data_IF_971737039056
#
_entry.id   IF_971737039056
#
_cell.length_a   1.000
_cell.length_b   1.000
_cell.length_c   1.000
_cell.angle_alpha   90.00
_cell.angle_beta   90.00
_cell.angle_gamma   90.00
#
_symmetry.space_group_name_H-M   'P 1'
#
loop_
_entity.id
_entity.type
_entity.pdbx_description
1 polymer ?
#
# COMPACT_ATOMS: atom_id res chain seq x y z
N UNK A 1 64.49 48.33 -36.88
CA UNK A 1 63.23 48.54 -36.89
C UNK A 1 62.69 47.11 -36.69
N UNK A 2 61.83 47.39 -35.17
CA UNK A 2 61.18 45.78 -34.75
C UNK A 2 60.74 46.66 -33.65
N UNK A 3 59.14 46.30 -34.21
CA UNK A 3 57.99 46.70 -33.45
C UNK A 3 57.51 44.77 -32.84
N UNK A 4 57.95 45.03 -31.50
CA UNK A 4 57.30 44.18 -30.33
C UNK A 4 56.07 44.38 -29.54
N UNK A 5 55.02 43.47 -30.22
CA UNK A 5 53.34 43.62 -30.05
C UNK A 5 53.97 42.67 -28.57
N UNK A 6 53.65 43.58 -27.16
CA UNK A 6 53.35 42.88 -26.11
C UNK A 6 51.15 42.30 -25.79
N UNK A 7 51.18 41.15 -26.49
CA UNK A 7 50.48 40.41 -26.31
C UNK A 7 49.87 40.55 -24.59
N UNK A 8 48.98 40.98 -24.57
CA UNK A 8 48.15 40.99 -22.62
C UNK A 8 47.45 39.53 -22.69
N UNK A 9 48.06 38.54 -22.21
CA UNK A 9 47.05 37.92 -21.49
C UNK A 9 46.11 38.08 -20.53
N UNK A 10 45.14 38.19 -20.96
CA UNK A 10 43.99 38.22 -20.36
C UNK A 10 43.81 37.17 -19.53
N UNK A 11 43.80 36.36 -18.12
CA UNK A 11 43.68 36.10 -17.65
C UNK A 11 41.81 36.07 -17.30
N UNK A 12 41.50 34.91 -17.90
CA UNK A 12 39.70 35.15 -17.85
C UNK A 12 39.64 34.10 -16.27
N UNK A 13 38.95 34.87 -15.60
CA UNK A 13 38.90 34.43 -14.24
C UNK A 13 37.37 33.67 -14.43
N UNK A 14 38.06 32.37 -14.65
CA UNK A 14 36.19 31.40 -14.42
C UNK A 14 35.55 32.05 -13.35
N UNK A 15 34.57 32.44 -12.99
CA UNK A 15 33.70 32.56 -12.47
C UNK A 15 32.70 31.15 -11.67
N UNK A 16 33.46 30.63 -11.26
CA UNK A 16 32.86 29.43 -10.42
C UNK A 16 31.43 30.18 -10.01
N UNK A 17 30.09 29.43 -11.29
CA UNK A 17 28.65 29.49 -10.18
C UNK A 17 28.97 29.15 -8.92
N UNK A 18 27.93 30.27 -7.92
CA UNK A 18 28.33 30.08 -6.55
C UNK A 18 27.57 28.97 -6.57
N UNK A 19 27.95 27.60 -5.64
CA UNK A 19 27.54 27.21 -5.07
C UNK A 19 26.22 27.06 -4.49
N UNK A 20 25.38 26.06 -5.36
CA UNK A 20 23.68 25.95 -5.19
C UNK A 20 24.01 25.18 -3.51
N UNK A 21 23.55 26.60 -2.52
CA UNK A 21 23.07 25.92 -1.82
C UNK A 21 22.32 25.25 -1.09
N UNK A 22 22.73 24.09 -0.51
CA UNK A 22 21.69 22.89 -0.49
C UNK A 22 20.53 23.58 0.46
N UNK A 23 19.58 24.01 0.06
CA UNK A 23 18.67 24.18 0.64
C UNK A 23 17.92 23.03 1.34
N UNK A 24 18.46 22.67 2.33
CA UNK A 24 17.01 21.83 3.39
C UNK A 24 15.73 22.54 3.29
N UNK A 25 15.33 21.15 2.51
CA UNK A 25 13.97 21.39 1.91
C UNK A 25 12.75 21.28 3.38
N UNK A 26 12.51 22.27 3.70
CA UNK A 26 11.50 22.38 5.24
C UNK A 26 10.20 21.52 4.84
N UNK A 27 10.44 20.56 5.56
CA UNK A 27 9.02 19.18 5.49
C UNK A 27 7.90 20.48 5.50
N UNK A 28 6.68 20.40 4.99
CA UNK A 28 5.55 21.12 5.28
C UNK A 28 4.44 20.78 6.31
N UNK A 29 4.65 21.46 7.38
CA UNK A 29 3.52 21.29 8.43
C UNK A 29 2.39 20.39 7.68
N UNK A 30 1.95 20.56 6.84
CA UNK A 30 0.67 19.78 6.58
C UNK A 30 1.34 18.37 5.77
N UNK A 31 2.33 18.47 5.46
CA UNK A 31 2.97 17.20 4.65
C UNK A 31 2.94 16.02 6.39
N UNK A 32 3.56 16.84 6.97
CA UNK A 32 3.63 15.77 8.29
C UNK A 32 2.68 15.28 8.88
N UNK A 33 1.33 16.23 9.09
CA UNK A 33 0.23 16.17 9.73
C UNK A 33 -0.81 14.92 8.65
N UNK A 34 -0.86 15.24 7.42
CA UNK A 34 -0.87 13.99 6.47
C UNK A 34 -0.14 12.38 6.64
N UNK A 35 0.85 12.90 6.91
CA UNK A 35 1.52 11.59 7.08
C UNK A 35 1.36 10.51 8.64
N UNK A 36 0.82 11.61 9.36
CA UNK A 36 0.04 10.77 10.40
C UNK A 36 -0.81 11.00 10.73
N UNK A 37 -2.14 11.21 10.29
CA UNK A 37 -3.50 10.69 9.82
C UNK A 37 -3.29 9.14 9.16
N UNK A 38 -2.17 9.40 8.10
CA UNK A 38 -2.25 8.07 7.62
C UNK A 38 -1.73 6.94 8.61
N UNK A 39 -0.74 6.97 9.18
CA UNK A 39 -0.05 5.81 10.10
C UNK A 39 -1.39 5.96 10.82
N UNK A 40 -1.81 7.01 11.73
CA UNK A 40 -3.09 6.53 12.69
C UNK A 40 -4.11 5.83 11.67
N UNK A 41 -4.49 5.61 10.06
CA UNK A 41 -5.21 5.50 9.81
C UNK A 41 -4.84 3.69 9.40
N UNK A 42 -3.59 3.80 9.24
CA UNK A 42 -3.31 2.69 9.37
C UNK A 42 -3.37 1.44 10.53
N UNK A 43 -2.68 2.38 11.73
CA UNK A 43 -2.62 1.70 12.88
C UNK A 43 -4.58 0.95 13.50
N UNK A 44 -5.33 1.97 13.23
CA UNK A 44 -7.22 1.81 12.94
C UNK A 44 -7.12 0.41 12.29
N UNK A 45 -6.88 0.68 11.24
CA UNK A 45 -7.30 -0.20 10.36
C UNK A 45 -6.54 -1.73 10.97
N UNK A 46 -5.13 -2.08 11.25
CA UNK A 46 -4.98 -3.36 11.77
C UNK A 46 -5.37 -3.52 13.10
N UNK A 47 -5.84 -2.84 13.55
CA UNK A 47 -7.13 -3.39 14.75
C UNK A 47 -7.69 -3.32 14.82
N UNK A 48 -8.69 -2.84 13.78
CA UNK A 48 -9.96 -3.18 12.96
C UNK A 48 -9.91 -4.77 12.40
N UNK A 49 -8.87 -5.01 11.84
CA UNK A 49 -8.82 -6.50 10.61
C UNK A 49 -8.19 -7.23 11.51
N UNK A 50 -7.46 -7.49 13.00
CA UNK A 50 -7.08 -7.67 13.87
C UNK A 50 -8.38 -8.21 14.35
N UNK A 51 -9.06 -7.52 14.87
CA UNK A 51 -10.43 -7.65 15.88
C UNK A 51 -11.76 -8.58 14.86
N UNK A 52 -11.45 -8.17 13.73
CA UNK A 52 -12.67 -9.24 12.45
C UNK A 52 -12.31 -10.81 12.36
N UNK A 53 -10.96 -10.92 11.97
CA UNK A 53 -9.88 -11.72 11.65
C UNK A 53 -10.05 -12.74 13.02
N UNK A 54 -9.51 -12.24 14.07
CA UNK A 54 -9.38 -13.26 15.69
C UNK A 54 -10.50 -13.15 16.04
N UNK A 55 -11.96 -13.17 15.45
CA UNK A 55 -13.23 -13.16 16.26
C UNK A 55 -13.68 -14.78 16.62
N UNK A 56 -13.92 -15.56 17.29
CA UNK A 56 -14.40 -16.79 16.80
C UNK A 56 -15.57 -16.79 16.07
N UNK A 57 -16.28 -17.94 15.49
CA UNK A 57 -17.54 -17.84 14.82
C UNK A 57 -18.09 -18.99 15.61
N UNK A 58 -19.39 -18.83 16.17
CA UNK A 58 -20.16 -19.74 17.14
C UNK A 58 -20.42 -20.49 16.12
N UNK A 59 -20.43 -21.85 16.52
CA UNK A 59 -21.41 -23.08 16.13
C UNK A 59 -20.70 -23.54 14.77
N UNK A 60 -19.29 -23.17 13.92
CA UNK A 60 -18.33 -23.60 13.27
C UNK A 60 -17.30 -24.53 13.41
N UNK A 61 -17.51 -24.85 14.85
CA UNK A 61 -16.55 -25.79 15.65
C UNK A 61 -16.90 -27.46 15.18
N UNK A 62 -15.73 -27.52 14.07
CA UNK A 62 -15.70 -29.48 13.06
C UNK A 62 -15.73 -29.49 11.76
N UNK A 63 -16.67 -28.27 11.78
CA UNK A 63 -16.76 -28.16 10.01
C UNK A 63 -15.46 -28.00 9.17
N UNK A 64 -14.75 -26.67 9.45
CA UNK A 64 -13.63 -26.28 8.65
C UNK A 64 -12.97 -27.17 8.33
N UNK A 65 -12.92 -27.59 7.23
CA UNK A 65 -11.52 -28.18 6.18
C UNK A 65 -11.02 -26.79 5.70
N UNK A 66 -9.73 -26.82 5.84
CA UNK A 66 -8.97 -25.89 4.88
C UNK A 66 -8.59 -26.33 3.20
N UNK A 67 -9.25 -25.17 2.66
CA UNK A 67 -8.97 -25.08 1.13
C UNK A 67 -7.40 -24.18 0.89
N UNK A 68 -6.81 -25.46 0.28
CA UNK A 68 -5.73 -24.93 -0.46
C UNK A 68 -5.17 -24.92 -1.98
N UNK A 69 -6.39 -25.21 -2.72
CA UNK A 69 -7.31 -24.85 -4.07
C UNK A 69 -7.26 -23.71 -4.69
N UNK A 70 -6.82 -23.30 -5.27
CA UNK A 70 -6.97 -21.88 -5.61
C UNK A 70 -8.44 -21.97 -6.59
N UNK A 71 -9.61 -21.06 -6.30
CA UNK A 71 -10.87 -21.33 -6.93
C UNK A 71 -11.88 -22.02 -6.44
N UNK A 72 -11.63 -23.20 -6.06
CA UNK A 72 -12.35 -24.01 -5.03
C UNK A 72 -13.63 -23.42 -4.33
N UNK A 73 -13.13 -22.27 -3.51
CA UNK A 73 -14.20 -21.72 -2.62
C UNK A 73 -14.95 -20.88 -3.90
N UNK A 74 -14.17 -20.41 -4.64
CA UNK A 74 -15.30 -19.59 -5.39
C UNK A 74 -16.03 -19.93 -6.40
N UNK A 75 -15.56 -21.41 -6.78
CA UNK A 75 -16.85 -22.28 -7.22
C UNK A 75 -17.66 -22.73 -6.80
N UNK A 76 -17.33 -23.32 -5.25
CA UNK A 76 -18.63 -23.39 -4.45
C UNK A 76 -19.58 -23.05 -4.08
N UNK A 77 -18.86 -21.76 -4.01
CA UNK A 77 -20.10 -20.28 -4.22
C UNK A 77 -20.90 -19.37 -5.11
N UNK A 78 -20.22 -19.93 -6.39
CA UNK A 78 -21.17 -19.87 -7.79
C UNK A 78 -21.68 -20.80 -8.42
N UNK A 79 -21.82 -22.35 -7.84
CA UNK A 79 -22.38 -23.16 -8.33
C UNK A 79 -23.51 -23.24 -7.43
N UNK A 80 -23.71 -22.44 -6.13
CA UNK A 80 -25.20 -23.07 -5.19
C UNK A 80 -26.14 -21.26 -5.80
N UNK A 81 -27.42 -22.07 -5.17
CA UNK A 81 -28.27 -20.65 -5.34
C UNK A 81 -28.49 -19.86 -4.13
N UNK A 82 -27.44 -18.90 -4.40
CA UNK A 82 -26.96 -17.96 -3.11
C UNK A 82 -26.46 -17.14 -3.54
N UNK A 83 -26.75 -16.08 -4.38
CA UNK A 83 -26.05 -15.23 -5.59
C UNK A 83 -25.08 -13.79 -4.33
N UNK A 84 -26.62 -13.78 -2.98
CA UNK A 84 -25.57 -12.87 -1.94
C UNK A 84 -24.98 -13.89 -1.07
N UNK A 85 -24.54 -14.55 -1.28
CA UNK A 85 -23.37 -15.43 -0.43
C UNK A 85 -22.28 -15.39 -0.90
N UNK A 86 -22.39 -15.87 -2.16
CA UNK A 86 -21.20 -15.39 -3.04
C UNK A 86 -20.80 -13.98 -3.18
N UNK A 87 -21.61 -13.11 -3.30
CA UNK A 87 -21.19 -11.82 -3.27
C UNK A 87 -20.88 -11.23 -1.89
N UNK A 88 -21.09 -11.78 -0.23
CA UNK A 88 -20.60 -11.30 0.33
C UNK A 88 -19.22 -11.91 0.97
N UNK A 89 -19.21 -13.52 0.80
CA UNK A 89 -17.74 -13.75 0.46
C UNK A 89 -16.92 -12.98 -0.69
N UNK A 90 -17.03 -12.47 -1.47
CA UNK A 90 -16.14 -11.96 -2.77
C UNK A 90 -15.47 -10.61 -2.10
N UNK A 91 -17.49 -10.37 -2.21
CA UNK A 91 -17.24 -8.68 -1.90
C UNK A 91 -16.33 -8.41 -0.95
N UNK A 92 -16.57 -9.16 0.60
CA UNK A 92 -16.12 -9.27 1.61
C UNK A 92 -14.58 -9.16 1.51
N UNK A 93 -14.21 -10.15 1.22
CA UNK A 93 -12.53 -10.64 0.91
C UNK A 93 -11.68 -8.88 -0.12
N UNK A 94 -12.60 -8.28 -1.10
CA UNK A 94 -12.32 -7.75 -1.90
C UNK A 94 -11.84 -6.41 -1.32
N UNK A 95 -13.01 -6.38 -0.36
CA UNK A 95 -13.30 -4.88 0.30
C UNK A 95 -12.17 -5.26 1.41
N UNK A 96 -11.93 -6.24 2.29
CA UNK A 96 -11.64 -6.40 3.72
C UNK A 96 -9.94 -5.68 3.35
N UNK A 97 -9.04 -5.96 2.59
CA UNK A 97 -7.86 -5.25 2.43
C UNK A 97 -7.73 -4.29 1.54
N UNK A 98 -8.62 -3.70 1.04
CA UNK A 98 -8.74 -2.56 0.50
C UNK A 98 -8.45 -0.87 0.34
N UNK A 99 -8.34 -0.71 1.66
CA UNK A 99 -7.39 0.09 2.65
C UNK A 99 -6.31 0.31 2.32
N UNK A 100 -5.66 -0.82 2.43
CA UNK A 100 -4.10 -0.88 2.17
C UNK A 100 -3.61 -0.52 1.19
N UNK A 101 -4.73 -0.53 -0.03
CA UNK A 101 -3.83 0.05 -1.30
C UNK A 101 -4.22 0.99 -1.64
N UNK A 102 -4.93 2.30 -0.42
CA UNK A 102 -4.68 3.42 -0.82
C UNK A 102 -3.48 3.66 0.66
N UNK A 103 -3.88 3.45 1.61
CA UNK A 103 -2.61 3.80 2.76
C UNK A 103 -1.10 3.68 2.77
N UNK A 104 -1.09 2.61 1.99
CA UNK A 104 0.53 2.00 2.02
C UNK A 104 1.25 2.80 1.31
N UNK A 105 0.94 3.63 -0.01
CA UNK A 105 1.63 4.34 -0.39
C UNK A 105 1.40 5.77 -0.38
N UNK A 106 0.26 6.19 0.57
CA UNK A 106 0.62 7.60 1.60
C UNK A 106 1.77 7.67 2.25
N UNK A 107 1.74 6.26 3.16
CA UNK A 107 2.81 6.39 4.12
C UNK A 107 4.45 6.21 3.98
N UNK A 108 4.43 5.43 2.99
CA UNK A 108 5.57 5.44 1.68
C UNK A 108 5.90 5.29 0.35
N UNK A 109 6.59 6.29 0.15
CA UNK A 109 6.72 6.43 -1.64
C UNK A 109 7.29 5.34 -2.05
N UNK A 110 8.27 4.56 -1.23
CA UNK A 110 8.58 2.82 -1.91
C UNK A 110 8.01 1.76 -2.09
N UNK A 111 6.70 2.28 -1.74
CA UNK A 111 5.41 0.96 -1.41
C UNK A 111 4.53 1.42 -2.62
N UNK A 112 4.85 2.72 -3.13
CA UNK A 112 3.83 3.08 -4.63
C UNK A 112 4.40 2.12 -5.69
N UNK A 113 3.51 1.70 -5.94
CA UNK A 113 3.12 0.55 -7.27
C UNK A 113 2.28 -0.44 -6.58
N UNK A 114 1.72 -1.25 -8.39
CA UNK A 114 0.71 -2.29 -7.80
C UNK A 114 1.41 -3.56 -7.26
N UNK A 115 2.93 -4.12 -7.86
CA UNK A 115 3.45 -5.30 -7.08
C UNK A 115 3.04 -4.99 -5.60
N UNK A 116 3.96 -3.85 -5.09
CA UNK A 116 4.62 -3.50 -4.08
C UNK A 116 3.33 -3.72 -2.93
N UNK A 117 2.30 -3.17 -3.34
CA UNK A 117 0.86 -2.71 -2.99
C UNK A 117 0.80 -4.52 -2.63
N UNK A 118 0.24 -4.94 -3.87
CA UNK A 118 0.01 -6.64 -3.76
C UNK A 118 0.63 -7.39 -2.80
N UNK A 119 2.18 -7.72 -3.07
CA UNK A 119 3.29 -8.26 -2.13
C UNK A 119 2.93 -7.94 -0.74
N UNK A 120 2.91 -6.98 -0.78
CA UNK A 120 2.32 -6.62 1.29
C UNK A 120 0.95 -6.66 1.83
N UNK A 121 0.10 -6.58 0.62
CA UNK A 121 -1.07 -6.77 1.17
C UNK A 121 -1.80 -8.60 0.97
N UNK A 122 -1.12 -9.24 0.16
CA UNK A 122 -1.02 -10.69 0.07
C UNK A 122 0.04 -11.23 1.48
N UNK A 123 0.83 -11.21 1.86
CA UNK A 123 2.11 -11.08 2.95
C UNK A 123 0.81 -11.06 4.05
N UNK A 124 0.30 -10.22 4.74
CA UNK A 124 -0.54 -9.74 5.27
C UNK A 124 -1.97 -10.53 5.69
N UNK A 125 -2.55 -10.98 4.13
CA UNK A 125 -3.78 -11.53 4.11
C UNK A 125 -3.18 -12.99 4.42
N UNK A 126 -2.38 -13.52 4.21
CA UNK A 126 -1.42 -15.08 3.82
C UNK A 126 -0.96 -15.43 5.68
N UNK A 127 -0.31 -14.16 6.24
CA UNK A 127 -0.14 -14.55 7.62
C UNK A 127 -1.47 -14.18 8.80
N UNK A 128 -2.93 -14.02 7.70
CA UNK A 128 -4.12 -13.76 8.96
C UNK A 128 -4.80 -14.52 8.25
N UNK A 129 -4.65 -15.81 7.28
CA UNK A 129 -5.37 -16.93 7.27
C UNK A 129 -4.58 -17.92 7.73
N UNK A 130 -3.59 -17.92 7.89
CA UNK A 130 -2.16 -19.07 8.67
C UNK A 130 -3.35 -18.63 10.55
N UNK A 131 -3.06 -17.18 11.19
CA UNK A 131 -3.49 -17.11 12.20
C UNK A 131 -4.70 -17.46 12.54
N UNK A 132 -5.70 -17.48 11.56
CA UNK A 132 -7.20 -17.63 11.64
C UNK A 132 -7.11 -19.30 11.92
N UNK A 133 -6.20 -20.67 10.78
CA UNK A 133 -6.23 -21.60 10.44
C UNK A 133 -6.21 -22.09 12.39
N UNK A 134 -4.99 -21.55 12.51
CA UNK A 134 -4.32 -21.80 14.13
C UNK A 134 -4.56 -21.90 15.08
N UNK A 135 -5.28 -20.49 15.49
CA UNK A 135 -5.85 -20.10 16.55
C UNK A 135 -7.10 -19.40 16.67
N UNK A 136 -7.80 -19.47 15.60
CA UNK A 136 -9.76 -19.47 15.87
C UNK A 136 -10.38 -20.53 15.42
N UNK A 137 -10.99 -21.08 16.32
CA UNK A 137 -11.93 -22.67 16.28
C UNK A 137 -12.85 -21.63 15.87
N UNK A 138 -13.23 -23.36 14.82
CA UNK A 138 -14.18 -22.81 13.30
C UNK A 138 -13.57 -22.50 12.13
N UNK A 139 -12.34 -21.76 12.01
CA UNK A 139 -11.82 -21.72 10.99
C UNK A 139 -10.74 -21.89 10.77
N UNK A 140 -10.82 -22.51 9.28
CA UNK A 140 -10.05 -22.71 8.14
C UNK A 140 -9.15 -21.90 7.42
N UNK A 141 -8.06 -22.13 7.06
CA UNK A 141 -7.18 -21.72 5.84
C UNK A 141 -7.99 -21.71 4.35
N UNK A 142 -8.24 -20.76 3.96
CA UNK A 142 -8.82 -20.32 2.47
C UNK A 142 -7.43 -19.89 1.61
N UNK A 143 -7.62 -20.05 0.80
CA UNK A 143 -5.82 -19.61 -0.65
C UNK A 143 -7.08 -19.05 -1.61
N UNK A 144 -8.19 -18.87 -1.30
CA UNK A 144 -9.21 -17.41 -2.25
C UNK A 144 -9.28 -16.47 -1.08
N UNK A 145 -9.16 -16.88 -0.33
CA UNK A 145 -9.34 -15.40 0.62
C UNK A 145 -7.78 -14.60 0.20
N UNK A 146 -7.05 -14.91 0.62
CA UNK A 146 -5.74 -14.59 0.41
C UNK A 146 -5.89 -14.15 -1.11
N UNK A 147 -6.23 -14.55 -2.17
CA UNK A 147 -6.33 -14.03 -3.60
C UNK A 147 -7.10 -12.78 -3.69
N UNK A 148 -8.30 -13.40 -3.08
CA UNK A 148 -9.26 -11.76 -3.18
C UNK A 148 -9.05 -10.41 -2.42
N UNK A 149 -8.46 -10.79 -1.92
CA UNK A 149 -7.85 -9.65 -0.60
C UNK A 149 -6.61 -9.02 -0.98
N UNK A 150 -5.53 -9.85 -2.07
CA UNK A 150 -4.42 -9.34 -2.27
C UNK A 150 -5.39 -8.27 -4.21
N UNK A 151 -6.07 -9.14 -4.44
CA UNK A 151 -6.64 -8.52 -5.75
C UNK A 151 -7.47 -6.94 -5.46
N UNK A 152 -8.32 -7.02 -4.53
CA UNK A 152 -9.21 -6.35 -3.32
C UNK A 152 -7.95 -4.86 -2.97
N UNK A 153 -6.67 -4.97 -2.35
CA UNK A 153 -6.07 -3.69 -2.51
C UNK A 153 -5.20 -3.71 -3.78
N UNK A 154 -4.86 -4.07 -4.72
CA UNK A 154 -4.17 -3.79 -5.54
C UNK A 154 -5.38 -3.00 -6.49
N UNK A 155 -6.48 -3.61 -6.50
CA UNK A 155 -7.38 -2.50 -7.39
C UNK A 155 -7.75 -1.25 -6.46
N UNK A 156 -8.03 -1.01 -5.19
CA UNK A 156 -8.07 -0.06 -4.82
C UNK A 156 -7.19 1.11 -4.90
N UNK A 157 -5.61 0.40 -5.12
CA UNK A 157 -4.77 1.07 -5.11
C UNK A 157 -4.61 1.79 -6.85
N UNK A 158 -5.26 1.06 -7.58
CA UNK A 158 -5.62 1.65 -9.25
C UNK A 158 -6.65 2.74 -9.22
N UNK A 159 -7.81 2.69 -8.18
CA UNK A 159 -8.39 3.53 -8.16
C UNK A 159 -8.21 5.26 -7.51
N UNK A 160 -7.71 4.89 -6.42
CA UNK A 160 -7.77 5.98 -5.73
C UNK A 160 -6.13 6.28 -5.28
N UNK A 161 -5.56 5.00 -4.54
CA UNK A 161 -4.45 4.58 -4.40
C UNK A 161 -3.04 5.82 -5.04
N UNK A 162 -3.11 5.32 -6.29
CA UNK A 162 -2.33 6.23 -7.29
C UNK A 162 -2.46 7.64 -7.54
N UNK A 163 -3.73 7.79 -7.48
CA UNK A 163 -3.91 9.33 -7.77
C UNK A 163 -3.41 10.39 -6.63
N UNK A 164 -4.12 9.55 -5.23
CA UNK A 164 -3.62 10.42 -4.19
C UNK A 164 -2.29 10.50 -3.57
N UNK A 165 -1.92 9.42 -3.66
CA UNK A 165 -0.50 8.95 -3.32
C UNK A 165 0.55 10.13 -4.33
N UNK A 166 0.27 10.22 -5.82
CA UNK A 166 0.76 11.47 -6.11
C UNK A 166 0.86 12.57 -5.67
N UNK A 167 -0.40 13.03 -5.70
CA UNK A 167 -1.10 14.54 -4.65
C UNK A 167 0.07 14.63 -3.32
N UNK A 168 -0.27 13.71 -2.86
CA UNK A 168 0.58 13.61 -1.59
C UNK A 168 1.87 14.03 -1.24
N UNK A 169 2.55 13.10 -2.01
CA UNK A 169 4.14 13.70 -2.35
C UNK A 169 4.58 14.37 -3.22
N UNK A 170 3.52 14.73 -4.26
CA UNK A 170 3.94 15.74 -4.91
C UNK A 170 4.13 17.28 -4.27
N UNK A 171 3.29 17.60 -3.20
CA UNK A 171 3.52 18.85 -1.53
C UNK A 171 4.90 18.57 -0.96
N UNK A 172 5.20 17.65 -1.05
CA UNK A 172 6.71 17.74 -0.45
C UNK A 172 7.99 18.35 -1.08
N UNK A 173 7.42 18.33 -2.38
CA UNK A 173 8.55 18.50 -3.28
C UNK A 173 8.55 20.25 -3.63
N UNK A 174 7.61 20.64 -3.25
CA UNK A 174 7.47 22.01 -3.40
C UNK A 174 8.11 23.37 -2.02
N UNK A 175 9.03 23.85 -2.76
CA UNK A 175 10.25 24.71 -1.83
C UNK A 175 8.41 25.70 -1.61
N UNK A 176 8.55 26.01 -0.36
CA UNK A 176 7.56 27.18 0.13
C UNK A 176 8.24 28.43 -0.71
N UNK A 177 7.32 29.10 -1.26
CA UNK A 177 7.00 30.62 -1.65
C UNK A 177 7.13 31.34 -0.83
#
# INVERSE_FOLDING_TARGET
LSILSRSAVRSSREERPPARGGGTGRISLRWVLGLVVALAALAVFLWVLARVLLTPVPGAEGEAAGNLEPGASLRFYLDRPGVRAALLQVGGNLVLMAPLGVILPLVAERLRGPLRVGLVAGLLSLAAEVAQGVLVLGRAFDADDVILNTAGAVLAYFLIGRRLSRWFHARRRRPAR
#
